data_IF_765728192748
#
_entry.id   IF_765728192748
#
_cell.length_a   1.000
_cell.length_b   1.000
_cell.length_c   1.000
_cell.angle_alpha   90.00
_cell.angle_beta   90.00
_cell.angle_gamma   90.00
#
_symmetry.space_group_name_H-M   'P 1'
#
loop_
_entity.id
_entity.type
_entity.pdbx_description
1 polymer ?
#
# COMPACT_ATOMS: atom_id res chain seq x y z
N UNK A 1 -22.36 71.10 8.45
CA UNK A 1 -21.55 69.94 9.77
C UNK A 1 -21.90 68.79 10.48
N UNK A 2 -21.99 67.52 9.31
CA UNK A 2 -22.84 66.55 9.59
C UNK A 2 -22.07 65.39 9.30
N UNK A 3 -21.85 64.86 10.60
CA UNK A 3 -20.58 63.81 10.31
C UNK A 3 -21.39 62.29 9.93
N UNK A 4 -21.14 61.92 9.39
CA UNK A 4 -21.60 60.78 8.53
C UNK A 4 -20.82 59.49 9.84
N UNK A 5 -21.41 58.92 11.03
CA UNK A 5 -21.03 57.95 11.34
C UNK A 5 -21.19 56.25 10.33
N UNK A 6 -20.25 56.08 9.69
CA UNK A 6 -20.01 54.58 9.04
C UNK A 6 -19.34 53.58 10.20
N UNK A 7 -20.32 53.07 11.05
CA UNK A 7 -19.89 51.86 11.76
C UNK A 7 -19.68 50.64 11.15
N UNK A 8 -18.30 49.83 10.50
CA UNK A 8 -17.92 49.07 9.92
C UNK A 8 -18.24 47.91 11.28
N UNK A 9 -19.13 47.04 11.36
CA UNK A 9 -18.94 45.71 12.33
C UNK A 9 -18.08 44.32 11.71
N UNK A 10 -17.07 44.43 11.85
CA UNK A 10 -16.41 43.36 11.40
C UNK A 10 -16.64 41.73 11.82
N UNK A 11 -17.61 40.93 10.42
CA UNK A 11 -18.38 39.96 11.06
C UNK A 11 -16.91 38.94 11.15
N UNK A 12 -16.42 38.75 12.12
CA UNK A 12 -15.40 37.66 12.30
C UNK A 12 -16.01 35.92 11.90
N UNK A 13 -16.21 35.71 10.87
CA UNK A 13 -17.14 34.22 10.68
C UNK A 13 -15.97 33.00 10.98
N UNK A 14 -16.44 32.86 12.39
CA UNK A 14 -15.45 31.60 12.99
C UNK A 14 -16.30 30.40 12.08
N UNK A 15 -15.39 29.80 11.18
CA UNK A 15 -15.74 28.72 10.69
C UNK A 15 -15.50 27.55 11.83
N UNK A 16 -16.13 27.04 12.16
CA UNK A 16 -16.27 25.99 13.08
C UNK A 16 -16.72 24.93 11.48
N UNK A 17 -15.32 24.02 11.32
CA UNK A 17 -15.23 22.92 10.58
C UNK A 17 -16.21 21.57 11.62
N UNK A 18 -17.23 21.52 11.73
CA UNK A 18 -17.90 20.34 12.02
C UNK A 18 -17.10 19.36 11.12
N UNK A 19 -16.49 18.40 11.64
CA UNK A 19 -16.28 16.79 11.03
C UNK A 19 -17.74 16.33 9.97
N UNK A 20 -16.95 16.89 8.74
CA UNK A 20 -17.90 16.62 7.96
C UNK A 20 -17.64 15.19 7.73
N UNK A 21 -18.80 14.38 8.01
CA UNK A 21 -18.54 12.73 7.07
C UNK A 21 -18.15 13.05 5.97
N UNK A 22 -17.10 12.92 5.75
CA UNK A 22 -17.09 12.43 3.87
C UNK A 22 -17.78 11.71 3.50
N UNK A 23 -18.38 11.27 2.67
CA UNK A 23 -19.06 10.87 1.88
C UNK A 23 -18.35 9.69 1.34
N UNK A 24 -16.77 9.74 1.11
CA UNK A 24 -15.33 9.01 0.78
C UNK A 24 -14.70 8.33 2.00
N UNK A 25 -15.39 8.30 3.75
CA UNK A 25 -15.01 7.74 4.45
C UNK A 25 -15.94 7.09 5.24
N UNK A 26 -17.30 6.86 4.50
CA UNK A 26 -18.35 5.67 4.92
C UNK A 26 -17.97 4.53 4.11
N UNK A 27 -18.69 3.72 4.83
CA UNK A 27 -19.05 2.42 3.95
C UNK A 27 -17.32 1.75 4.40
N UNK A 28 -16.74 1.57 5.03
CA UNK A 28 -15.44 1.22 5.01
C UNK A 28 -15.42 0.35 6.60
N UNK A 29 -15.38 -1.21 6.71
CA UNK A 29 -15.12 -1.87 7.82
C UNK A 29 -14.06 -1.83 8.40
N UNK A 30 -14.16 -2.10 9.72
CA UNK A 30 -12.58 -1.80 9.83
C UNK A 30 -11.51 -3.19 9.44
N UNK A 31 -12.38 -4.02 9.09
CA UNK A 31 -11.18 -4.91 8.53
C UNK A 31 -10.47 -4.95 6.99
N UNK A 32 -11.24 -3.44 6.13
CA UNK A 32 -10.87 -2.91 5.02
C UNK A 32 -9.89 -1.75 5.72
N UNK A 33 -9.72 -0.89 6.94
CA UNK A 33 -8.89 0.50 7.19
C UNK A 33 -7.62 -0.23 6.76
N UNK A 34 -6.73 0.84 5.91
CA UNK A 34 -5.33 0.61 5.95
C UNK A 34 -5.13 2.18 6.27
N UNK A 35 -4.04 1.90 7.45
CA UNK A 35 -3.27 3.10 7.84
C UNK A 35 -2.72 3.90 6.80
N UNK A 36 -3.62 5.38 7.29
CA UNK A 36 -2.41 6.48 5.82
C UNK A 36 -1.79 7.34 7.27
N UNK A 37 -1.75 7.11 8.35
CA UNK A 37 -0.54 7.93 9.11
C UNK A 37 0.20 6.63 10.01
N UNK A 38 0.93 5.87 9.22
CA UNK A 38 1.92 4.96 9.84
C UNK A 38 3.28 5.43 11.10
N UNK A 39 3.36 6.66 11.00
CA UNK A 39 4.04 7.49 11.43
C UNK A 39 4.12 7.64 13.60
N UNK A 40 4.68 7.40 14.22
CA UNK A 40 4.50 7.74 15.21
C UNK A 40 4.01 8.97 15.33
N UNK A 41 3.01 9.19 16.43
CA UNK A 41 2.41 10.45 16.52
C UNK A 41 0.73 11.00 15.91
N UNK A 42 0.58 9.91 15.38
CA UNK A 42 -0.89 10.24 14.60
C UNK A 42 -1.95 10.70 14.93
N UNK A 43 -2.23 11.86 14.46
CA UNK A 43 -3.65 12.93 15.15
C UNK A 43 -4.42 13.30 14.36
N UNK A 44 -5.91 13.27 14.54
CA UNK A 44 -6.51 14.24 13.53
C UNK A 44 -5.93 15.07 12.37
N UNK A 45 -5.57 16.35 12.65
CA UNK A 45 -4.93 17.49 11.76
C UNK A 45 -3.97 17.11 10.55
N UNK A 46 -3.15 16.24 11.02
CA UNK A 46 -2.26 15.47 10.31
C UNK A 46 -2.99 14.40 9.35
N UNK A 47 -3.97 13.63 9.79
CA UNK A 47 -4.90 12.66 9.09
C UNK A 47 -5.34 13.53 8.07
N UNK A 48 -5.86 14.37 7.96
CA UNK A 48 -6.52 15.74 6.96
C UNK A 48 -5.80 15.74 6.54
N UNK A 49 -4.92 16.22 6.61
CA UNK A 49 -3.87 17.24 6.07
C UNK A 49 -3.55 16.28 4.83
N UNK A 50 -3.24 14.91 5.20
CA UNK A 50 -3.09 14.08 4.45
C UNK A 50 -4.01 13.56 3.25
N UNK A 51 -5.42 14.40 2.98
CA UNK A 51 -6.60 13.85 2.53
C UNK A 51 -7.02 12.62 3.31
N UNK A 52 -6.95 11.87 4.48
CA UNK A 52 -7.14 11.10 4.99
C UNK A 52 -8.88 10.87 5.74
N UNK A 53 -9.13 9.96 6.40
CA UNK A 53 -10.77 9.38 7.21
C UNK A 53 -9.85 9.64 9.01
N UNK A 54 -10.52 10.35 9.90
CA UNK A 54 -10.31 10.43 11.18
C UNK A 54 -10.93 9.38 11.44
N UNK A 55 -11.18 8.55 12.26
CA UNK A 55 -12.18 7.96 13.68
C UNK A 55 -11.30 7.28 14.97
N UNK A 56 -11.47 8.73 16.18
CA UNK A 56 -10.87 8.26 17.45
C UNK A 56 -11.48 6.99 17.86
N UNK A 57 -12.39 6.50 17.65
CA UNK A 57 -12.96 5.69 18.08
C UNK A 57 -12.96 4.55 17.70
N UNK A 58 -12.02 3.23 17.85
CA UNK A 58 -11.78 1.91 17.41
C UNK A 58 -11.91 0.87 18.85
N UNK A 59 -13.08 0.13 18.56
CA UNK A 59 -13.86 -0.54 19.59
C UNK A 59 -12.59 -1.95 19.76
N UNK A 60 -11.97 -2.20 18.92
CA UNK A 60 -10.84 -3.17 18.70
C UNK A 60 -9.39 -2.35 18.21
N UNK A 61 -8.63 -3.02 19.21
CA UNK A 61 -7.42 -2.45 19.34
C UNK A 61 -6.46 -2.52 18.10
N UNK A 62 -5.44 -1.83 17.98
CA UNK A 62 -4.47 -2.07 16.69
C UNK A 62 -5.34 -1.43 15.20
N UNK A 63 -6.80 -0.96 15.63
CA UNK A 63 -7.41 -0.29 14.00
C UNK A 63 -6.39 0.84 14.08
N UNK A 64 -6.22 0.87 12.71
CA UNK A 64 -5.74 2.67 12.12
C UNK A 64 -6.88 3.89 12.82
N UNK A 65 -6.57 4.56 13.61
CA UNK A 65 -7.67 6.10 13.61
C UNK A 65 -7.59 6.68 12.09
N UNK A 66 -6.25 6.70 11.76
CA UNK A 66 -6.24 7.42 10.34
C UNK A 66 -5.99 6.70 9.33
N UNK A 67 -7.44 6.56 8.04
CA UNK A 67 -7.34 5.68 7.14
C UNK A 67 -7.60 6.27 6.26
N UNK A 68 -6.92 5.37 4.98
CA UNK A 68 -7.17 5.95 3.61
C UNK A 68 -8.60 5.56 3.08
N UNK A 69 -9.66 6.99 2.26
CA UNK A 69 -10.80 7.02 1.79
C UNK A 69 -10.88 6.10 0.57
N UNK A 70 -12.02 5.71 -0.05
CA UNK A 70 -12.32 4.53 -1.48
C UNK A 70 -11.95 5.47 -2.69
N UNK A 71 -11.47 6.94 -2.44
CA UNK A 71 -11.44 7.38 -3.96
C UNK A 71 -10.18 7.99 -3.43
N UNK A 72 -9.55 7.73 -2.47
CA UNK A 72 -7.77 8.12 -2.03
C UNK A 72 -7.22 8.28 -3.40
N UNK A 73 -6.16 9.31 -4.30
CA UNK A 73 -5.40 9.60 -5.28
C UNK A 73 -4.68 8.02 -5.29
N UNK A 74 -4.48 7.51 -6.66
CA UNK A 74 -4.12 5.74 -7.23
C UNK A 74 -3.56 6.32 -7.92
N UNK A 75 -2.34 5.45 -8.51
CA UNK A 75 -1.57 4.93 -9.82
C UNK A 75 -3.15 4.65 -11.10
N UNK A 76 -2.69 4.89 -12.23
CA UNK A 76 -3.52 4.60 -13.07
C UNK A 76 -2.66 3.85 -14.50
N UNK A 77 -3.11 2.82 -15.21
CA UNK A 77 -2.34 2.47 -16.09
C UNK A 77 -2.40 3.58 -17.27
N UNK A 78 -0.95 4.42 -18.33
CA UNK A 78 -0.87 4.99 -18.97
C UNK A 78 -0.83 4.02 -20.48
N UNK A 79 -0.01 2.84 -20.21
CA UNK A 79 0.28 2.18 -21.51
C UNK A 79 0.65 0.87 -20.70
N UNK A 80 0.58 -0.78 -21.86
CA UNK A 80 1.10 -1.82 -21.90
C UNK A 80 1.78 -2.08 -22.86
N UNK A 81 2.76 -2.57 -22.30
CA UNK A 81 3.45 -2.86 -23.62
C UNK A 81 3.41 -4.96 -23.33
N UNK A 82 3.26 -5.80 -24.15
CA UNK A 82 3.46 -7.24 -24.10
C UNK A 82 4.80 -7.52 -24.26
N UNK A 83 5.58 -8.16 -23.66
CA UNK A 83 6.78 -9.04 -23.75
C UNK A 83 6.69 -10.48 -23.74
N UNK A 84 7.25 -11.42 -24.44
CA UNK A 84 7.39 -12.41 -24.41
C UNK A 84 6.59 -13.72 -23.37
N UNK A 85 7.24 -13.02 -22.09
CA UNK A 85 6.86 -13.71 -20.65
C UNK A 85 6.16 -12.66 -19.61
N UNK A 86 5.16 -12.25 -20.41
CA UNK A 86 4.44 -11.02 -19.45
C UNK A 86 4.30 -9.86 -20.13
N UNK A 87 4.82 -8.65 -19.19
CA UNK A 87 4.08 -7.34 -19.81
C UNK A 87 4.98 -6.42 -18.66
N UNK A 88 5.16 -4.75 -19.35
CA UNK A 88 5.28 -3.81 -19.35
C UNK A 88 4.26 -2.58 -18.75
N UNK A 89 3.67 -2.41 -17.40
CA UNK A 89 2.90 -1.22 -17.51
C UNK A 89 3.38 -0.04 -17.22
N UNK A 90 3.10 0.82 -18.31
CA UNK A 90 3.71 2.51 -17.46
C UNK A 90 2.40 3.07 -16.39
N UNK A 91 2.70 3.29 -15.50
CA UNK A 91 1.61 3.61 -14.80
C UNK A 91 1.91 5.53 -14.02
N UNK A 92 0.68 6.22 -14.02
CA UNK A 92 1.15 7.57 -13.50
C UNK A 92 -0.09 7.42 -12.27
N UNK A 93 0.33 8.55 -11.59
CA UNK A 93 -0.37 9.32 -10.32
C UNK A 93 -0.95 10.68 -10.53
N UNK A 94 -1.92 11.18 -10.77
CA UNK A 94 -2.18 12.16 -11.43
C UNK A 94 -1.85 13.53 -10.30
N UNK A 95 -2.42 13.07 -8.83
CA UNK A 95 -1.82 14.19 -7.71
C UNK A 95 -1.36 13.24 -6.63
N UNK A 96 0.12 12.83 -6.67
CA UNK A 96 0.99 12.27 -5.54
C UNK A 96 1.38 13.35 -4.37
N UNK A 97 0.21 13.33 -3.28
CA UNK A 97 0.64 14.11 -2.39
C UNK A 97 0.50 13.47 -0.92
N UNK A 98 0.84 12.14 -0.92
CA UNK A 98 1.32 11.78 0.47
C UNK A 98 2.61 11.85 1.23
N UNK A 99 3.48 12.05 0.26
CA UNK A 99 4.84 12.90 0.79
C UNK A 99 5.28 13.88 -0.43
N UNK A 100 6.19 14.64 0.06
CA UNK A 100 6.67 15.84 -0.89
C UNK A 100 7.04 15.14 -2.08
N UNK A 101 7.94 13.95 -1.47
CA UNK A 101 8.99 13.44 -2.78
C UNK A 101 8.41 12.02 -3.68
N UNK A 102 6.81 12.13 -3.44
CA UNK A 102 6.13 10.92 -4.00
C UNK A 102 6.19 10.96 -5.50
N UNK A 103 6.55 9.88 -6.06
CA UNK A 103 7.42 9.81 -7.59
C UNK A 103 5.61 9.59 -8.32
N UNK A 104 5.95 10.56 -9.13
CA UNK A 104 4.63 10.80 -10.13
C UNK A 104 4.23 9.37 -10.97
N UNK A 105 5.66 8.41 -11.85
CA UNK A 105 5.29 7.79 -12.73
C UNK A 105 6.25 6.66 -12.37
N UNK A 106 5.78 5.22 -11.97
CA UNK A 106 6.43 4.27 -12.33
C UNK A 106 6.34 2.92 -13.21
N UNK A 107 6.68 1.88 -13.31
CA UNK A 107 6.92 1.09 -14.48
C UNK A 107 6.43 -0.12 -13.51
N UNK A 108 5.99 -0.75 -14.32
CA UNK A 108 5.75 -2.30 -13.84
C UNK A 108 6.02 -3.48 -14.42
N UNK A 109 7.06 -4.58 -14.09
CA UNK A 109 7.32 -5.39 -15.21
C UNK A 109 6.74 -6.33 -14.05
N UNK A 110 6.06 -7.15 -15.02
CA UNK A 110 5.49 -8.02 -14.58
C UNK A 110 6.22 -9.83 -15.80
N UNK A 111 7.11 -10.83 -14.90
CA UNK A 111 7.38 -11.69 -15.73
C UNK A 111 7.09 -12.76 -15.22
N UNK A 112 6.36 -14.06 -15.96
CA UNK A 112 6.78 -15.16 -16.19
C UNK A 112 7.68 -15.82 -15.86
N UNK A 113 8.61 -16.42 -14.56
CA UNK A 113 9.62 -16.94 -14.26
C UNK A 113 9.90 -18.12 -14.78
N UNK A 114 9.29 -19.16 -13.94
CA UNK A 114 9.22 -20.25 -14.33
C UNK A 114 6.99 -20.47 -14.22
N UNK A 115 6.70 -22.48 -14.26
CA UNK A 115 5.73 -22.79 -14.67
C UNK A 115 4.94 -21.98 -13.04
N UNK A 116 6.07 -22.06 -11.71
CA UNK A 116 5.29 -21.80 -10.26
C UNK A 116 6.04 -20.62 -10.30
N UNK A 117 6.92 -19.55 -10.37
CA UNK A 117 7.59 -18.46 -10.28
C UNK A 117 7.18 -17.61 -10.98
N UNK A 118 5.91 -16.58 -10.62
CA UNK A 118 5.93 -14.91 -10.85
C UNK A 118 6.52 -14.37 -10.32
N UNK A 119 7.52 -12.99 -11.04
CA UNK A 119 8.24 -12.11 -10.41
C UNK A 119 7.43 -10.62 -10.93
N UNK A 120 7.00 -9.63 -10.06
CA UNK A 120 6.88 -8.74 -10.08
C UNK A 120 7.96 -7.87 -9.84
N UNK A 121 8.34 -6.20 -10.67
CA UNK A 121 9.35 -5.45 -10.66
C UNK A 121 8.41 -3.91 -10.60
N UNK A 122 8.85 -2.87 -9.55
CA UNK A 122 8.10 -2.07 -9.64
C UNK A 122 9.18 -1.19 -9.70
N UNK A 123 9.71 0.30 -10.76
CA UNK A 123 10.93 0.73 -10.66
C UNK A 123 10.21 1.72 -11.21
N UNK A 124 11.55 3.24 -10.97
CA UNK A 124 11.13 4.57 -10.82
C UNK A 124 11.57 5.34 -12.28
N UNK A 125 11.20 5.13 -13.46
CA UNK A 125 11.76 5.93 -14.74
C UNK A 125 12.88 7.12 -14.86
N UNK A 126 12.12 7.78 -13.44
CA UNK A 126 12.99 9.09 -13.24
C UNK A 126 14.28 8.95 -12.51
N UNK A 127 13.96 7.65 -11.20
CA UNK A 127 15.22 7.72 -10.44
C UNK A 127 16.12 5.99 -10.88
N UNK A 128 16.44 6.00 -12.43
CA UNK A 128 17.14 4.68 -12.39
C UNK A 128 18.32 3.73 -11.89
N UNK A 129 18.46 4.44 -10.95
CA UNK A 129 19.70 4.10 -10.25
C UNK A 129 19.30 3.99 -8.53
N UNK A 130 18.10 3.32 -8.58
CA UNK A 130 17.56 3.16 -7.16
C UNK A 130 18.82 2.01 -6.85
N UNK A 131 18.84 1.84 -5.18
CA UNK A 131 19.61 1.04 -4.68
C UNK A 131 18.50 -0.54 -4.95
N UNK A 132 19.11 -1.36 -5.51
CA UNK A 132 18.59 -3.30 -5.79
C UNK A 132 19.60 -3.68 -4.37
N UNK A 133 18.99 -4.93 -4.12
CA UNK A 133 20.03 -6.04 -3.21
C UNK A 133 20.66 -6.79 -4.27
N UNK A 134 22.05 -6.94 -4.47
CA UNK A 134 22.99 -7.65 -4.65
C UNK A 134 22.86 -9.15 -5.18
N UNK A 135 21.48 -9.56 -5.23
CA UNK A 135 20.96 -10.90 -5.47
C UNK A 135 21.03 -11.53 -6.82
N UNK A 136 21.73 -12.72 -6.49
CA UNK A 136 22.14 -13.60 -7.82
C UNK A 136 21.05 -14.27 -7.94
N UNK A 137 20.03 -14.15 -8.59
CA UNK A 137 19.10 -14.28 -9.65
C UNK A 137 19.53 -15.16 -11.09
N UNK A 138 19.14 -16.09 -11.06
CA UNK A 138 19.99 -17.04 -12.34
C UNK A 138 18.95 -16.15 -13.33
N UNK A 139 19.87 -16.27 -14.37
CA UNK A 139 19.37 -15.11 -15.76
C UNK A 139 17.45 -15.98 -15.97
N UNK A 140 16.41 -14.57 -16.52
CA UNK A 140 15.34 -15.53 -16.39
C UNK A 140 15.31 -15.82 -17.85
N UNK A 141 14.51 -17.55 -17.74
CA UNK A 141 14.20 -18.02 -18.92
C UNK A 141 13.72 -16.98 -20.19
N UNK A 142 14.58 -17.02 -21.14
CA UNK A 142 13.73 -16.47 -22.28
C UNK A 142 12.87 -17.34 -23.67
N UNK A 143 11.92 -18.41 -23.20
CA UNK A 143 11.51 -19.45 -23.68
C UNK A 143 9.72 -18.93 -22.83
N UNK A 144 9.13 -19.14 -23.96
CA UNK A 144 7.58 -19.06 -23.39
C UNK A 144 7.49 -20.10 -22.33
N UNK A 145 6.78 -20.26 -21.26
CA UNK A 145 6.54 -20.72 -19.99
C UNK A 145 5.49 -21.77 -20.23
N UNK A 146 5.30 -23.30 -20.09
CA UNK A 146 4.55 -24.04 -20.57
C UNK A 146 3.84 -24.23 -19.05
N UNK A 147 2.54 -24.60 -19.17
CA UNK A 147 1.84 -25.04 -17.83
C UNK A 147 2.23 -24.58 -16.26
N UNK A 148 1.95 -22.59 -16.92
CA UNK A 148 1.80 -21.80 -15.99
C UNK A 148 0.95 -22.29 -15.02
N UNK A 149 1.11 -22.37 -13.41
CA UNK A 149 0.26 -23.24 -12.41
C UNK A 149 -0.31 -21.25 -11.82
N UNK A 150 -0.02 -20.32 -12.20
CA UNK A 150 -0.93 -19.14 -11.56
C UNK A 150 -1.59 -18.31 -12.86
N UNK A 151 -2.40 -16.75 -12.95
CA UNK A 151 -2.75 -15.98 -13.75
C UNK A 151 -2.52 -15.21 -12.82
N UNK A 152 -2.26 -14.04 -14.01
CA UNK A 152 -2.46 -12.48 -13.35
C UNK A 152 -3.26 -11.76 -14.16
N UNK A 153 -4.55 -10.33 -13.40
CA UNK A 153 -4.86 -9.92 -13.50
C UNK A 153 -5.04 -8.57 -13.41
N UNK A 154 -5.09 -7.55 -14.15
CA UNK A 154 -4.44 -5.69 -13.62
C UNK A 154 -5.86 -5.25 -14.07
N UNK A 155 -6.35 -4.42 -12.91
CA UNK A 155 -7.02 -3.15 -13.05
C UNK A 155 -6.41 -2.05 -13.31
N UNK A 156 -6.85 -1.19 -14.14
CA UNK A 156 -6.02 -0.17 -14.59
C UNK A 156 -6.19 1.32 -14.34
N UNK A 157 -7.26 1.23 -13.46
CA UNK A 157 -7.58 2.48 -13.16
C UNK A 157 -9.26 2.43 -11.92
N UNK A 158 -8.39 2.50 -10.46
CA UNK A 158 -7.34 2.33 -10.23
C UNK A 158 -6.45 1.17 -10.22
N UNK A 159 -4.93 1.47 -10.59
CA UNK A 159 -3.78 0.52 -10.92
C UNK A 159 -3.96 -0.65 -9.42
N UNK A 160 -4.22 -1.90 -9.81
CA UNK A 160 -4.00 -3.08 -8.70
C UNK A 160 -3.93 -4.23 -9.78
N UNK A 161 -3.45 -5.53 -8.79
CA UNK A 161 -2.73 -6.85 -9.46
C UNK A 161 -3.88 -7.79 -8.91
N UNK A 162 -3.86 -9.03 -9.24
CA UNK A 162 -4.39 -10.21 -8.76
C UNK A 162 -4.18 -11.49 -9.19
N UNK A 163 -3.78 -11.93 -8.47
CA UNK A 163 -2.85 -12.99 -9.09
C UNK A 163 -3.82 -14.41 -8.16
N UNK A 164 -3.98 -15.24 -9.33
CA UNK A 164 -4.37 -16.27 -9.15
C UNK A 164 -4.15 -17.48 -9.16
N UNK A 165 -4.13 -18.88 -8.73
CA UNK A 165 -4.28 -20.06 -9.45
C UNK A 165 -5.06 -20.27 -10.42
N UNK A 166 -3.99 -20.60 -11.49
CA UNK A 166 -4.42 -21.51 -12.75
C UNK A 166 -5.56 -23.01 -13.08
N UNK A 167 -6.25 -22.78 -12.23
CA UNK A 167 -7.23 -23.84 -12.06
C UNK A 167 -8.84 -23.12 -12.53
N UNK A 168 -9.39 -24.62 -12.35
CA UNK A 168 -11.11 -23.65 -12.96
C UNK A 168 -11.73 -22.85 -12.13
N UNK A 169 -11.45 -22.78 -10.73
CA UNK A 169 -11.39 -22.18 -9.74
C UNK A 169 -11.26 -20.99 -9.72
N UNK A 170 -10.32 -20.62 -9.72
CA UNK A 170 -9.54 -18.90 -10.54
C UNK A 170 -9.31 -18.68 -8.43
N UNK A 171 -9.01 -19.49 -7.61
CA UNK A 171 -8.65 -18.98 -6.18
C UNK A 171 -7.77 -17.93 -6.30
N UNK A 172 -8.17 -16.86 -5.85
CA UNK A 172 -7.44 -15.51 -5.39
C UNK A 172 -6.06 -15.55 -4.30
N UNK A 173 -4.99 -15.66 -4.84
CA UNK A 173 -3.82 -15.65 -3.66
C UNK A 173 -3.20 -14.50 -3.46
N UNK A 174 -3.08 -13.22 -4.12
CA UNK A 174 -2.85 -11.99 -3.70
C UNK A 174 -3.84 -11.62 -4.43
N UNK A 175 -4.44 -10.12 -3.72
CA UNK A 175 -5.14 -9.38 -4.33
C UNK A 175 -4.66 -7.48 -3.84
N UNK A 176 -4.50 -7.23 -4.91
CA UNK A 176 -4.37 -5.44 -4.10
C UNK A 176 -4.90 -4.46 -4.81
N UNK A 177 -6.35 -5.10 -5.56
CA UNK A 177 -7.44 -4.25 -6.22
C UNK A 177 -8.31 -3.31 -5.67
N UNK A 178 -8.94 -2.29 -5.86
CA UNK A 178 -10.06 -1.84 -5.59
C UNK A 178 -9.86 -0.85 -4.41
N UNK A 179 -10.23 -0.59 -2.89
CA UNK A 179 -9.64 0.09 -2.23
C UNK A 179 -8.52 -0.44 -1.75
N UNK A 180 -7.40 -1.29 -1.69
CA UNK A 180 -5.88 -1.34 -1.74
C UNK A 180 -5.14 -0.72 -2.16
N UNK A 181 -5.82 -0.64 -3.86
CA UNK A 181 -4.49 0.12 -4.77
C UNK A 181 -4.35 1.63 -4.34
N UNK A 182 -5.23 2.28 -3.59
CA UNK A 182 -4.70 3.55 -2.83
C UNK A 182 -3.82 3.20 -1.69
N UNK A 183 -2.98 2.75 -1.22
CA UNK A 183 -2.27 2.27 -0.45
C UNK A 183 -0.99 2.02 -1.24
N UNK A 184 -0.94 1.97 -2.70
CA UNK A 184 0.14 1.96 -3.27
C UNK A 184 1.03 3.30 -3.22
N UNK A 185 2.56 3.18 -2.60
CA UNK A 185 2.86 4.79 -2.61
C UNK A 185 4.48 4.38 -2.42
N UNK A 186 4.77 5.17 -3.42
CA UNK A 186 6.18 5.58 -3.83
C UNK A 186 6.71 6.83 -3.72
N UNK A 187 7.93 6.79 -3.21
CA UNK A 187 8.87 7.80 -2.67
C UNK A 187 10.04 7.57 -2.74
N UNK A 188 11.03 8.44 -2.16
CA UNK A 188 12.34 8.05 -2.10
C UNK A 188 12.62 7.22 -0.76
N UNK A 189 12.56 7.52 0.27
CA UNK A 189 12.13 6.90 1.28
C UNK A 189 11.01 5.93 2.24
N UNK A 190 10.41 5.97 1.14
CA UNK A 190 9.02 5.22 1.64
C UNK A 190 8.51 4.29 0.59
N UNK A 191 8.18 2.87 0.23
CA UNK A 191 7.48 2.50 -0.09
C UNK A 191 6.52 1.42 0.29
N UNK A 192 5.26 1.24 -0.41
CA UNK A 192 3.77 0.65 0.61
C UNK A 192 3.36 -0.02 -0.63
N UNK A 193 3.30 -1.31 -0.25
CA UNK A 193 1.54 -1.50 -1.20
C UNK A 193 1.07 -3.09 -0.46
N UNK A 194 0.03 -3.00 -0.63
CA UNK A 194 -0.86 -3.82 0.35
C UNK A 194 -1.55 -4.43 -0.28
N UNK A 195 -1.91 -6.23 -0.02
CA UNK A 195 -2.91 -7.32 -0.70
C UNK A 195 -3.59 -8.11 0.43
N UNK A 196 -4.76 -8.45 0.06
CA UNK A 196 -5.67 -9.20 0.69
C UNK A 196 -4.87 -10.65 -0.03
N UNK A 197 -4.82 -11.36 1.30
CA UNK A 197 -4.36 -12.76 1.31
C UNK A 197 -5.60 -13.40 1.25
N UNK A 198 -6.17 -14.95 0.95
CA UNK A 198 -6.65 -15.93 1.06
C UNK A 198 -6.09 -16.75 2.13
N UNK A 199 -5.95 -16.53 3.45
CA UNK A 199 -5.38 -17.35 4.46
C UNK A 199 -6.29 -17.05 6.14
N UNK A 200 -6.12 -17.69 6.93
CA UNK A 200 -6.21 -17.79 8.07
C UNK A 200 -4.86 -17.11 9.22
N UNK A 201 -3.79 -18.37 8.71
CA UNK A 201 -2.71 -18.05 9.41
C UNK A 201 -1.37 -17.96 8.08
N UNK A 202 0.01 -17.54 8.82
CA UNK A 202 1.20 -17.30 8.16
C UNK A 202 2.48 -18.08 8.85
N UNK A 203 3.35 -17.93 8.08
CA UNK A 203 4.17 -18.55 8.30
C UNK A 203 5.70 -17.67 7.99
N UNK A 204 6.39 -16.97 8.64
CA UNK A 204 7.36 -15.67 8.18
C UNK A 204 6.86 -14.61 8.82
N UNK A 205 6.91 -13.22 8.45
CA UNK A 205 8.49 -13.17 7.73
C UNK A 205 9.66 -13.39 9.56
N UNK A 206 10.41 -13.36 9.28
CA UNK A 206 11.62 -13.01 10.49
C UNK A 206 13.00 -12.46 10.56
N UNK A 207 13.73 -12.21 11.40
CA UNK A 207 13.94 -13.27 12.73
C UNK A 207 12.92 -12.62 14.00
N UNK A 208 12.12 -12.89 14.58
CA UNK A 208 11.28 -12.39 15.71
C UNK A 208 10.85 -13.64 16.65
N UNK A 209 10.85 -13.16 17.78
CA UNK A 209 9.93 -14.12 18.84
C UNK A 209 8.60 -13.61 18.99
N UNK A 210 7.72 -14.48 18.12
CA UNK A 210 6.38 -14.30 17.87
C UNK A 210 5.27 -15.81 17.84
N UNK A 211 4.44 -15.75 18.29
CA UNK A 211 3.48 -16.87 18.38
C UNK A 211 3.35 -17.90 17.26
N UNK A 212 4.16 -18.97 16.94
CA UNK A 212 3.98 -19.83 15.46
C UNK A 212 3.04 -21.17 15.54
N UNK A 213 2.18 -20.97 14.11
CA UNK A 213 1.99 -20.26 13.01
C UNK A 213 1.35 -18.64 13.75
N UNK A 214 1.39 -17.68 12.91
CA UNK A 214 0.69 -16.49 13.09
C UNK A 214 -0.55 -16.29 12.73
N UNK A 215 -1.44 -15.74 13.43
CA UNK A 215 -2.83 -15.72 12.91
C UNK A 215 -3.11 -14.54 12.27
N UNK A 216 -3.97 -13.80 11.56
CA UNK A 216 -3.99 -12.98 10.79
C UNK A 216 -5.72 -12.38 11.88
N UNK A 217 -6.05 -12.63 12.66
CA UNK A 217 -6.77 -11.57 13.79
C UNK A 217 -6.51 -11.10 14.20
N UNK A 218 -5.78 -10.28 14.36
CA UNK A 218 -4.67 -9.52 14.93
C UNK A 218 -3.64 -8.80 14.17
N UNK A 219 -3.99 -7.13 14.46
CA UNK A 219 -3.60 -6.01 13.85
C UNK A 219 -2.06 -6.09 14.29
N UNK A 220 -1.16 -6.56 13.64
CA UNK A 220 0.40 -7.19 14.10
C UNK A 220 1.54 -6.22 13.28
N UNK A 221 2.69 -5.35 13.69
CA UNK A 221 3.76 -4.36 13.24
C UNK A 221 4.43 -5.38 13.72
N UNK A 222 5.49 -5.49 12.56
CA UNK A 222 6.70 -6.37 12.58
C UNK A 222 7.98 -5.23 11.72
N UNK A 223 8.40 -4.93 12.65
CA UNK A 223 10.24 -4.18 12.33
C UNK A 223 10.97 -5.61 11.48
N UNK A 224 11.40 -5.43 10.34
CA UNK A 224 12.52 -6.33 9.81
C UNK A 224 13.70 -5.06 9.62
N UNK A 225 14.61 -5.56 10.86
CA UNK A 225 15.84 -4.55 10.66
C UNK A 225 16.87 -5.05 11.65
N UNK A 226 18.12 -6.18 10.87
CA UNK A 226 19.11 -6.35 11.97
C UNK A 226 19.54 -5.46 12.97
N UNK A 227 19.25 -6.12 14.05
CA UNK A 227 19.84 -5.77 15.72
C UNK A 227 19.99 -6.27 16.68
N UNK A 228 21.16 -5.84 17.17
CA UNK A 228 21.31 -6.48 18.20
C UNK A 228 20.99 -6.35 19.51
N UNK A 229 20.43 -7.23 20.45
CA UNK A 229 19.41 -7.21 21.38
C UNK A 229 18.95 -8.94 21.66
N UNK A 230 18.36 -9.19 23.51
CA UNK A 230 18.08 -10.07 23.70
C UNK A 230 16.42 -10.70 22.86
N UNK A 231 16.31 -11.87 22.73
CA UNK A 231 14.71 -11.78 21.85
C UNK A 231 14.04 -11.59 23.04
N UNK A 232 12.77 -10.68 22.51
CA UNK A 232 11.79 -10.58 22.82
C UNK A 232 10.84 -9.96 21.96
N UNK A 233 9.72 -10.41 22.66
CA UNK A 233 8.34 -10.58 21.96
C UNK A 233 8.13 -9.19 21.06
N UNK A 234 7.48 -9.79 19.48
CA UNK A 234 7.44 -8.45 18.60
C UNK A 234 8.47 -7.42 18.01
N UNK A 235 10.15 -7.55 18.78
CA UNK A 235 10.98 -7.02 18.30
C UNK A 235 12.18 -7.60 17.09
N UNK A 236 12.02 -6.36 16.68
CA UNK A 236 13.50 -6.87 15.39
C UNK A 236 14.94 -7.54 16.14
N UNK A 237 15.11 -8.60 15.60
CA UNK A 237 16.34 -9.72 16.24
C UNK A 237 17.27 -9.22 14.69
N UNK A 238 18.57 -10.48 15.08
CA UNK A 238 19.49 -10.60 14.48
C UNK A 238 19.40 -10.54 13.04
N UNK A 239 18.43 -11.33 12.40
CA UNK A 239 18.29 -11.42 11.47
C UNK A 239 17.20 -10.61 10.11
N UNK A 240 16.97 -10.77 9.15
CA UNK A 240 16.09 -10.69 8.20
C UNK A 240 15.40 -11.13 7.39
N UNK A 241 14.08 -11.82 7.48
CA UNK A 241 13.73 -12.90 6.19
C UNK A 241 12.56 -12.11 6.03
N UNK A 242 12.33 -11.27 4.99
CA UNK A 242 11.34 -11.02 4.15
C UNK A 242 10.18 -12.26 3.26
N UNK A 243 10.65 -13.35 4.02
CA UNK A 243 9.40 -14.03 2.85
C UNK A 243 8.25 -14.77 3.80
N UNK A 244 7.11 -14.60 3.44
CA UNK A 244 6.10 -15.48 4.09
C UNK A 244 5.22 -16.33 3.06
N UNK A 245 4.69 -17.04 3.98
CA UNK A 245 3.82 -18.53 3.06
C UNK A 245 2.46 -18.64 3.84
#
# INVERSE_FOLDING_TARGET
MDIILIGITLLLINFIKTAESNAHCSDITNVQRLDCYPNVGSNESGCIERGCCWMPNNEQDGLPYCYFPKDYSAYTVVSTQQTKNGFIAQLSKLNPTYYSDEIKNIAVEMREETSTRLRLRFTAPSQPNRWEPSIQLGNPDNIPIENVQYKVSMEKSPFGLKIMRNTKEQEVLLDSTGSLSSSFIVSDQFLQISFRVNAETSFGPGEVEQKYPNDFETWTRLGLWGHDGDPHSYANLYGTHNFFM
#
